data_IF_658142882990
#
_entry.id   IF_658142882990
#
_cell.length_a   1.000
_cell.length_b   1.000
_cell.length_c   1.000
_cell.angle_alpha   90.00
_cell.angle_beta   90.00
_cell.angle_gamma   90.00
#
_symmetry.space_group_name_H-M   'P 1'
#
loop_
_entity.id
_entity.type
_entity.pdbx_description
1 polymer ?
#
# COMPACT_ATOMS: atom_id res chain seq x y z
N UNK A 1 -5.93 11.43 -6.91
CA UNK A 1 -5.59 12.31 -8.09
C UNK A 1 -6.17 13.93 -7.72
N UNK A 2 -4.89 14.82 -7.40
CA UNK A 2 -4.81 16.15 -7.54
C UNK A 2 -6.07 16.71 -8.06
N UNK A 3 -6.61 17.49 -7.94
CA UNK A 3 -7.70 17.98 -9.12
C UNK A 3 -6.67 19.74 -9.96
N UNK A 4 -5.75 19.61 -9.38
CA UNK A 4 -5.02 20.02 -10.13
C UNK A 4 -3.38 20.13 -10.23
N UNK A 5 -3.54 19.39 -11.56
CA UNK A 5 -2.14 18.79 -12.19
C UNK A 5 -1.26 19.87 -12.19
N UNK A 6 -0.29 19.88 -11.98
CA UNK A 6 0.98 20.65 -12.00
C UNK A 6 2.15 20.06 -13.14
N UNK A 7 2.71 21.04 -14.43
CA UNK A 7 3.52 20.48 -15.24
C UNK A 7 4.98 20.09 -14.47
N UNK A 8 4.87 18.66 -14.92
CA UNK A 8 5.90 17.38 -14.77
C UNK A 8 7.49 17.74 -14.68
N UNK A 9 7.64 18.87 -15.14
CA UNK A 9 8.86 19.85 -15.05
C UNK A 9 8.43 20.94 -13.14
N UNK A 10 7.78 20.91 -12.13
CA UNK A 10 7.51 21.42 -11.50
C UNK A 10 7.17 20.76 -10.66
N UNK A 11 7.75 21.17 -9.15
CA UNK A 11 7.16 20.08 -8.16
C UNK A 11 6.27 20.28 -7.52
N UNK A 12 5.55 19.50 -7.05
CA UNK A 12 4.46 19.03 -7.16
C UNK A 12 4.14 18.87 -5.54
N UNK A 13 4.16 20.26 -4.41
CA UNK A 13 4.58 20.54 -3.17
C UNK A 13 3.35 20.25 -2.41
N UNK A 14 1.99 20.94 -2.79
CA UNK A 14 0.55 20.97 -2.32
C UNK A 14 0.56 19.56 -2.16
N UNK A 15 0.64 18.84 -3.35
CA UNK A 15 0.08 16.96 -3.42
C UNK A 15 1.24 16.46 -2.71
N UNK A 16 3.03 16.85 -2.40
CA UNK A 16 3.89 16.36 -1.35
C UNK A 16 3.54 16.54 -0.43
N UNK A 17 3.13 17.88 0.43
CA UNK A 17 2.69 18.03 1.71
C UNK A 17 1.18 17.62 2.37
N UNK A 18 0.65 17.32 1.45
CA UNK A 18 -0.50 17.09 1.81
C UNK A 18 -0.38 15.35 2.27
N UNK A 19 0.28 14.88 1.44
CA UNK A 19 0.23 13.02 2.04
C UNK A 19 1.18 13.11 2.82
N UNK A 20 2.33 13.95 2.97
CA UNK A 20 3.00 13.86 4.33
C UNK A 20 2.46 14.24 5.66
N UNK A 21 1.52 15.19 5.72
CA UNK A 21 0.59 15.23 6.87
C UNK A 21 -0.44 13.97 7.22
N UNK A 22 -1.05 13.15 5.94
CA UNK A 22 -1.82 12.10 6.14
C UNK A 22 -0.88 10.95 7.06
N UNK A 23 0.86 10.93 6.53
CA UNK A 23 1.60 10.11 7.21
C UNK A 23 1.95 10.20 8.33
N UNK A 24 2.55 11.94 8.64
CA UNK A 24 2.88 12.39 10.27
C UNK A 24 1.80 12.51 10.80
N UNK A 25 0.22 13.03 10.67
CA UNK A 25 -0.30 13.47 11.56
C UNK A 25 -1.83 12.84 11.65
N UNK A 26 -2.04 13.15 10.60
CA UNK A 26 -3.25 12.60 10.17
C UNK A 26 -3.76 11.07 10.62
N UNK A 27 -2.47 10.42 9.83
CA UNK A 27 -2.72 8.75 10.95
C UNK A 27 -3.15 8.45 12.13
N UNK A 28 -2.29 9.39 13.08
CA UNK A 28 -2.48 8.72 14.19
C UNK A 28 -4.05 9.76 14.93
N UNK A 29 -4.26 10.69 14.40
CA UNK A 29 -6.08 10.98 14.67
C UNK A 29 -6.99 10.04 14.50
N UNK A 30 -6.95 9.42 12.90
CA UNK A 30 -7.68 8.06 12.33
C UNK A 30 -7.10 7.31 13.82
N UNK A 31 -6.68 6.89 13.66
CA UNK A 31 -6.20 5.44 14.96
C UNK A 31 -6.38 6.34 16.17
N UNK A 32 -6.71 7.17 16.70
CA UNK A 32 -7.36 7.38 17.91
C UNK A 32 -9.22 7.69 18.16
N UNK A 33 -9.38 7.85 16.53
CA UNK A 33 -10.63 8.02 16.91
C UNK A 33 -11.44 6.40 16.73
N UNK A 34 -10.66 5.50 16.12
CA UNK A 34 -11.13 4.22 15.65
C UNK A 34 -10.86 3.47 17.14
N UNK A 35 -9.91 3.97 18.22
CA UNK A 35 -9.41 3.42 19.39
C UNK A 35 -10.85 3.66 20.45
N UNK A 36 -11.11 5.14 20.09
CA UNK A 36 -12.10 5.85 21.14
C UNK A 36 -13.92 5.34 20.99
N UNK A 37 -13.76 4.57 19.55
CA UNK A 37 -14.90 4.14 19.04
C UNK A 37 -15.65 2.86 19.15
N UNK A 38 -14.16 1.82 19.65
CA UNK A 38 -14.10 0.45 20.07
C UNK A 38 -14.39 -0.01 18.17
N UNK A 39 -14.09 0.25 17.57
CA UNK A 39 -14.14 -0.31 15.93
C UNK A 39 -13.06 -0.76 15.40
N UNK A 40 -12.86 -2.24 14.85
CA UNK A 40 -11.50 -2.95 14.51
C UNK A 40 -11.83 -2.03 12.96
N UNK A 41 -10.36 -1.88 12.21
CA UNK A 41 -10.26 -1.79 10.88
C UNK A 41 -9.31 -2.72 10.27
N UNK A 42 -9.32 -2.63 8.60
CA UNK A 42 -8.32 -3.58 7.89
C UNK A 42 -7.28 -2.10 7.43
N UNK A 43 -6.42 -2.20 7.20
CA UNK A 43 -5.00 -1.31 6.54
C UNK A 43 -4.55 -1.83 5.37
N UNK A 44 -4.88 -0.93 4.52
CA UNK A 44 -3.99 -1.26 3.18
C UNK A 44 -2.59 -0.57 3.71
N UNK A 45 -1.80 -0.78 2.92
CA UNK A 45 -0.65 -1.14 2.83
C UNK A 45 0.40 -1.14 1.79
N UNK A 46 0.75 0.26 1.38
CA UNK A 46 2.13 -0.20 0.24
C UNK A 46 3.36 -0.26 0.75
N UNK A 47 4.11 -1.26 0.32
CA UNK A 47 5.34 -1.72 0.54
C UNK A 47 6.54 -0.88 1.26
N UNK A 48 6.58 0.22 -0.24
CA UNK A 48 7.62 1.18 -0.10
C UNK A 48 6.88 2.60 0.77
N UNK A 49 5.95 2.67 1.43
CA UNK A 49 5.36 3.50 2.41
C UNK A 49 5.88 3.07 3.97
N UNK A 50 5.45 0.87 3.95
CA UNK A 50 5.74 0.09 5.00
C UNK A 50 7.16 0.53 5.39
N UNK A 51 8.36 0.48 4.54
CA UNK A 51 9.47 0.82 4.66
C UNK A 51 9.98 2.04 5.22
N UNK A 52 9.39 3.25 4.97
CA UNK A 52 9.51 4.52 5.19
C UNK A 52 8.84 5.43 6.59
N UNK A 53 7.47 4.21 6.77
CA UNK A 53 6.72 4.95 7.99
C UNK A 53 6.76 3.22 9.26
N UNK A 54 7.95 2.60 9.12
CA UNK A 54 7.54 1.39 9.91
C UNK A 54 6.67 1.51 11.23
N UNK A 55 6.67 2.78 12.29
CA UNK A 55 5.83 2.95 13.20
C UNK A 55 4.17 3.19 13.00
N UNK A 56 4.16 3.63 11.95
CA UNK A 56 2.46 3.61 11.20
C UNK A 56 2.12 1.89 11.31
N UNK A 57 3.02 0.79 10.70
CA UNK A 57 3.10 -0.59 10.61
C UNK A 57 2.60 -0.98 12.03
N UNK A 58 3.70 -1.06 12.81
CA UNK A 58 3.72 -1.21 14.30
C UNK A 58 2.51 -0.70 15.43
N UNK A 59 1.90 0.70 15.11
CA UNK A 59 0.70 1.38 15.56
C UNK A 59 -0.74 0.07 15.05
N UNK A 60 -0.69 -0.20 13.83
CA UNK A 60 -1.84 -0.63 12.96
C UNK A 60 -1.52 -2.65 13.87
N UNK A 61 -0.52 -2.75 13.92
CA UNK A 61 -0.14 -4.56 14.62
C UNK A 61 -0.94 -4.35 16.02
N UNK A 62 -0.36 -3.27 16.48
CA UNK A 62 -0.65 -3.42 18.44
C UNK A 62 -2.16 -2.78 18.25
N UNK A 63 -2.51 -2.81 17.37
CA UNK A 63 -4.02 -2.66 17.56
C UNK A 63 -4.98 -4.25 17.16
N UNK A 64 -4.18 -5.40 16.44
CA UNK A 64 -4.50 -6.35 15.69
C UNK A 64 -5.32 -6.32 14.61
N UNK A 65 -5.05 -5.32 13.74
CA UNK A 65 -5.60 -4.80 12.63
C UNK A 65 -5.31 -5.34 11.46
N UNK A 66 -5.80 -5.76 10.43
CA UNK A 66 -5.64 -6.55 9.40
C UNK A 66 -4.74 -5.72 8.44
N UNK A 67 -3.60 -5.97 8.01
CA UNK A 67 -2.47 -5.37 7.15
C UNK A 67 -2.84 -5.70 6.03
N UNK A 68 -2.98 -4.91 4.48
CA UNK A 68 -3.57 -5.75 3.44
C UNK A 68 -2.66 -5.25 2.35
N UNK A 69 -2.04 -6.18 1.73
CA UNK A 69 -0.63 -5.39 0.77
C UNK A 69 -1.70 -4.46 -0.60
N UNK A 70 -1.11 -3.77 -1.00
CA UNK A 70 -1.34 -2.03 -1.78
C UNK A 70 -0.62 -1.86 -2.74
N UNK A 71 0.10 -2.72 -3.54
CA UNK A 71 1.13 -2.76 -4.35
C UNK A 71 2.48 -2.12 -3.45
N UNK A 72 3.67 -1.81 -4.56
CA UNK A 72 4.59 -1.28 -3.97
C UNK A 72 4.63 0.27 -3.64
N UNK A 73 4.08 0.96 -4.34
CA UNK A 73 3.52 2.39 -4.27
C UNK A 73 2.05 2.72 -4.56
N UNK A 74 1.60 3.93 -4.30
CA UNK A 74 -0.11 4.21 -4.90
C UNK A 74 0.71 4.54 -6.24
N UNK A 75 1.04 5.00 -6.65
CA UNK A 75 1.51 5.52 -8.23
C UNK A 75 2.41 4.41 -8.76
N UNK A 76 2.40 3.51 -8.45
CA UNK A 76 3.23 2.08 -9.42
C UNK A 76 1.71 1.06 -9.33
N UNK A 77 1.02 1.61 -10.41
CA UNK A 77 -0.10 0.98 -11.10
C UNK A 77 0.35 -0.09 -11.73
N UNK A 78 -0.71 -1.53 -11.62
CA UNK A 78 -0.58 -2.63 -12.18
C UNK A 78 -0.36 -2.41 -13.43
N UNK A 79 -1.58 -1.90 -14.53
CA UNK A 79 -1.89 -1.66 -15.66
C UNK A 79 -0.64 -1.10 -16.14
N UNK A 80 0.58 -0.29 -15.77
CA UNK A 80 1.48 -0.01 -16.45
C UNK A 80 2.27 -1.25 -16.58
N UNK A 81 2.41 -2.06 -16.37
CA UNK A 81 2.75 -3.69 -16.80
C UNK A 81 1.62 -4.47 -17.94
N UNK A 82 0.90 -4.34 -18.15
CA UNK A 82 -0.02 -4.97 -18.78
C UNK A 82 1.17 -5.41 -20.24
N UNK A 83 1.73 -4.61 -20.95
CA UNK A 83 2.67 -5.61 -21.83
C UNK A 83 3.71 -6.23 -21.16
N UNK A 84 4.18 -5.81 -19.64
CA UNK A 84 5.40 -6.38 -19.29
C UNK A 84 5.36 -7.46 -18.32
N UNK A 85 4.38 -8.18 -18.55
CA UNK A 85 3.99 -9.18 -17.51
C UNK A 85 4.87 -9.70 -16.36
N UNK A 86 6.03 -10.14 -17.00
CA UNK A 86 7.19 -10.42 -15.75
C UNK A 86 7.75 -8.95 -14.63
N UNK A 87 7.55 -7.67 -15.08
CA UNK A 87 7.85 -6.86 -14.37
C UNK A 87 6.67 -7.00 -13.54
N UNK A 88 5.60 -6.95 -13.77
CA UNK A 88 4.07 -7.05 -13.28
C UNK A 88 4.38 -8.53 -11.51
N UNK A 89 5.15 -9.39 -12.09
CA UNK A 89 5.40 -10.14 -11.09
C UNK A 89 6.25 -10.33 -10.04
N UNK A 90 7.55 -9.04 -10.94
CA UNK A 90 8.53 -8.94 -9.42
C UNK A 90 7.96 -7.75 -8.95
N UNK A 91 7.14 -7.01 -9.45
CA UNK A 91 6.90 -5.99 -7.95
C UNK A 91 5.55 -6.77 -7.67
N UNK A 92 4.75 -7.54 -7.80
CA UNK A 92 4.05 -8.46 -6.94
C UNK A 92 4.88 -9.10 -5.63
N UNK A 93 5.60 -9.81 -6.27
CA UNK A 93 6.39 -10.77 -5.07
C UNK A 93 7.24 -10.02 -4.49
N UNK A 94 7.87 -8.55 -4.94
CA UNK A 94 8.79 -7.33 -3.76
C UNK A 94 7.90 -7.34 -2.72
N UNK A 95 6.50 -6.78 -3.23
CA UNK A 95 5.36 -6.60 -2.65
C UNK A 95 4.97 -7.21 -1.14
N UNK A 96 4.87 -8.68 -1.60
CA UNK A 96 4.49 -9.88 -0.37
C UNK A 96 5.76 -10.38 0.38
N UNK A 97 7.04 -10.08 -0.32
CA UNK A 97 7.83 -9.99 0.42
C UNK A 97 8.04 -8.81 1.44
N UNK A 98 8.37 -7.86 1.11
CA UNK A 98 8.17 -6.82 2.19
C UNK A 98 7.17 -6.91 3.40
N UNK A 99 5.47 -7.06 2.82
CA UNK A 99 4.55 -7.64 3.65
C UNK A 99 4.99 -8.61 4.17
N UNK A 100 5.79 -9.67 3.96
CA UNK A 100 6.38 -10.76 5.17
C UNK A 100 7.36 -10.31 5.96
N UNK A 101 8.15 -9.40 5.63
CA UNK A 101 9.38 -9.26 6.34
C UNK A 101 8.69 -8.24 7.52
N UNK A 102 7.59 -7.05 7.48
CA UNK A 102 7.53 -6.27 8.42
C UNK A 102 6.21 -6.97 8.76
N UNK A 103 5.40 -7.76 8.27
CA UNK A 103 4.39 -8.35 9.05
C UNK A 103 4.30 -9.25 10.12
N UNK A 104 5.71 -10.50 9.49
CA UNK A 104 5.77 -11.25 10.32
C UNK A 104 4.87 -12.59 9.73
N UNK A 105 3.88 -12.55 9.04
CA UNK A 105 3.34 -13.83 8.38
C UNK A 105 3.29 -13.29 6.83
N UNK A 106 2.32 -14.42 6.33
CA UNK A 106 2.31 -14.43 4.81
C UNK A 106 1.17 -13.77 4.38
N UNK A 107 0.25 -12.66 3.53
CA UNK A 107 -0.90 -11.88 3.41
C UNK A 107 -1.70 -12.92 3.45
N UNK A 108 -3.49 -12.32 3.57
CA UNK A 108 -4.58 -13.31 3.08
C UNK A 108 -4.91 -12.53 2.22
N UNK A 109 -4.55 -11.38 1.59
CA UNK A 109 -5.60 -10.87 0.68
C UNK A 109 -4.68 -9.69 -0.72
N UNK A 110 -5.12 -9.13 -1.50
CA UNK A 110 -4.50 -7.82 -2.62
C UNK A 110 -5.72 -6.98 -2.13
N UNK A 111 -5.20 -5.48 -2.28
CA UNK A 111 -5.96 -4.57 -3.10
C UNK A 111 -5.10 -4.30 -4.53
N UNK A 112 -4.52 -4.29 -4.87
CA UNK A 112 -4.53 -3.82 -6.59
C UNK A 112 -4.38 -1.74 -6.02
N UNK A 113 -3.47 -1.01 -6.24
CA UNK A 113 -3.36 0.47 -6.02
C UNK A 113 -4.34 0.84 -7.04
N UNK A 114 -5.26 2.12 -6.68
CA UNK A 114 -6.26 2.81 -7.75
C UNK A 114 -6.89 1.57 -8.36
N UNK A 115 -7.52 0.35 -7.78
CA UNK A 115 -8.37 -0.73 -8.05
C UNK A 115 -7.71 -1.66 -9.45
N UNK A 116 -6.63 -1.01 -10.30
CA UNK A 116 -6.49 -1.31 -11.15
C UNK A 116 -5.73 -2.65 -11.68
N UNK A 117 -5.77 -3.89 -11.49
CA UNK A 117 -5.00 -4.86 -11.87
C UNK A 117 -4.98 -4.91 -13.40
N UNK A 118 -4.07 -6.39 -13.49
CA UNK A 118 -4.37 -6.13 -15.42
C UNK A 118 -4.92 -7.91 -15.48
N UNK A 119 -5.16 -8.46 -16.62
CA UNK A 119 -5.15 -9.96 -16.92
C UNK A 119 -4.98 -10.74 -16.08
N UNK A 120 -3.05 -10.92 -15.79
CA UNK A 120 -2.69 -12.06 -15.46
C UNK A 120 -2.64 -11.61 -14.11
N UNK A 121 -2.49 -10.50 -13.35
CA UNK A 121 -2.66 -10.23 -11.74
C UNK A 121 -2.95 -11.19 -10.97
N UNK A 122 -4.47 -11.89 -10.78
CA UNK A 122 -4.71 -12.90 -10.10
C UNK A 122 -4.02 -14.60 -10.01
N UNK A 123 -3.50 -14.65 -11.49
CA UNK A 123 -2.55 -15.95 -11.52
C UNK A 123 -1.30 -15.53 -10.88
N UNK A 124 -0.62 -14.21 -10.78
CA UNK A 124 0.36 -14.24 -10.02
C UNK A 124 0.02 -13.92 -8.48
N UNK A 125 -0.70 -13.62 -8.62
CA UNK A 125 -1.11 -14.03 -6.36
C UNK A 125 -1.18 -15.40 -6.46
N UNK A 126 -1.93 -15.99 -7.20
CA UNK A 126 -2.24 -17.12 -6.95
C UNK A 126 -0.78 -18.18 -6.54
N UNK A 127 0.52 -17.76 -8.10
CA UNK A 127 1.60 -18.38 -7.80
C UNK A 127 2.08 -17.81 -5.99
N UNK A 128 1.77 -16.62 -6.11
CA UNK A 128 2.68 -16.31 -4.39
C UNK A 128 2.11 -16.72 -3.31
N UNK A 129 0.98 -17.01 -3.22
CA UNK A 129 0.49 -17.18 -2.33
C UNK A 129 0.70 -18.90 -1.54
N UNK A 130 0.27 -19.70 -2.51
CA UNK A 130 0.69 -20.61 -2.65
C UNK A 130 1.96 -21.32 -2.51
N UNK A 131 2.87 -20.86 -2.17
CA UNK A 131 4.77 -21.84 -2.55
C UNK A 131 4.98 -21.74 -1.27
#
# INVERSE_FOLDING_TARGET
>A
TIPFPVPGNVPDYVNWTWREYGQRVGIWRILDCFDKAGIPASCTMNAKMALERPRIIQAVKERGWELVPHNWAQNDILTFYADAPKKEREVINKTLQVYRDVVGRPAKGWLSSSLRPTANTLDFLKEAYFK
#
